data_IF_185870815700
#
_entry.id   IF_185870815700
#
_cell.length_a   1.000
_cell.length_b   1.000
_cell.length_c   1.000
_cell.angle_alpha   90.00
_cell.angle_beta   90.00
_cell.angle_gamma   90.00
#
_symmetry.space_group_name_H-M   'P 1'
#
loop_
_entity.id
_entity.type
_entity.pdbx_description
1 polymer ?
#
# COMPACT_ATOMS: atom_id res chain seq x y z
N UNK A 1 12.82 3.39 -11.07
CA UNK A 1 12.33 1.75 -10.87
C UNK A 1 11.35 1.42 -10.01
N UNK A 2 10.60 0.80 -9.82
CA UNK A 2 9.54 0.39 -9.66
C UNK A 2 9.95 -0.85 -8.45
N UNK A 3 11.01 -1.25 -8.87
CA UNK A 3 11.38 -2.71 -8.27
C UNK A 3 12.51 -2.01 -6.81
N UNK A 4 13.22 -0.51 -7.06
CA UNK A 4 13.88 -0.04 -5.58
C UNK A 4 12.48 0.60 -4.45
N UNK A 5 11.05 1.02 -5.53
CA UNK A 5 10.33 1.50 -4.30
C UNK A 5 9.38 0.41 -3.62
N UNK A 6 9.35 -0.98 -4.51
CA UNK A 6 8.58 -1.86 -3.92
C UNK A 6 10.02 -2.52 -2.31
N UNK A 7 11.09 -2.79 -2.76
CA UNK A 7 11.97 -2.71 -1.43
C UNK A 7 12.15 -1.55 -0.19
N UNK A 8 11.38 -0.43 -0.43
CA UNK A 8 11.28 0.56 0.47
C UNK A 8 9.58 0.18 1.36
N UNK A 9 8.66 -0.80 0.56
CA UNK A 9 7.77 -0.93 0.94
C UNK A 9 8.08 -2.32 2.11
N UNK A 10 8.95 -3.33 1.44
CA UNK A 10 9.18 -4.61 2.24
C UNK A 10 10.35 -3.98 3.79
N UNK A 11 10.84 -3.04 3.41
CA UNK A 11 11.23 -2.57 4.88
C UNK A 11 10.40 -1.83 5.75
N UNK A 12 9.50 -0.77 5.36
CA UNK A 12 7.94 -0.76 5.82
C UNK A 12 7.44 -1.68 6.47
N UNK A 13 6.82 -2.47 6.06
CA UNK A 13 6.39 -4.11 6.35
C UNK A 13 6.34 -4.49 7.49
N UNK A 14 8.06 -4.87 7.46
CA UNK A 14 9.08 -5.22 8.55
C UNK A 14 9.05 -4.08 9.52
N UNK A 15 9.31 -3.06 9.78
CA UNK A 15 8.67 -1.85 10.26
C UNK A 15 7.57 -1.91 11.30
N UNK A 16 6.86 -2.31 10.64
CA UNK A 16 5.29 -2.57 10.97
C UNK A 16 5.05 -3.83 12.05
N UNK A 17 5.47 -5.33 11.78
CA UNK A 17 5.56 -6.35 11.86
C UNK A 17 5.86 -5.95 13.35
N UNK A 18 7.67 -5.25 13.83
CA UNK A 18 8.42 -5.17 14.90
C UNK A 18 7.90 -4.32 15.40
N UNK A 19 7.36 -3.05 15.34
CA UNK A 19 6.01 -2.01 15.77
C UNK A 19 5.01 -2.27 16.14
N UNK A 20 4.34 -3.73 15.93
CA UNK A 20 2.74 -3.96 16.10
C UNK A 20 2.01 -3.88 17.25
N UNK A 21 2.67 -3.68 18.80
CA UNK A 21 2.41 -4.01 19.62
C UNK A 21 2.26 -2.66 20.16
N UNK A 22 3.46 -1.93 19.79
CA UNK A 22 3.15 -0.22 19.69
C UNK A 22 2.34 0.97 19.27
N UNK A 23 2.07 0.13 17.79
CA UNK A 23 1.28 1.07 17.05
C UNK A 23 -0.37 0.62 17.13
N UNK A 24 -0.67 -0.50 18.01
CA UNK A 24 -1.92 -1.17 18.60
C UNK A 24 -1.90 -0.04 20.47
N UNK A 25 -1.09 -0.01 21.03
CA UNK A 25 -1.35 0.73 21.86
C UNK A 25 -1.33 2.62 21.60
N UNK A 26 -0.75 2.67 20.46
CA UNK A 26 -1.31 4.23 20.68
C UNK A 26 -2.27 4.26 20.19
N UNK A 27 -2.94 3.93 18.80
CA UNK A 27 -4.59 3.58 18.70
C UNK A 27 -5.32 3.49 19.84
N UNK A 28 -5.24 2.62 21.00
CA UNK A 28 -6.05 2.45 22.29
C UNK A 28 -6.22 3.41 22.39
N UNK A 29 -4.84 3.88 22.61
CA UNK A 29 -5.26 5.55 23.61
C UNK A 29 -5.79 6.44 22.66
N UNK A 30 -5.25 7.02 21.81
CA UNK A 30 -5.99 7.90 20.69
C UNK A 30 -7.43 7.79 20.31
N UNK A 31 -7.78 6.53 19.38
CA UNK A 31 -9.36 6.39 19.36
C UNK A 31 -9.73 5.47 20.49
N UNK A 32 -9.91 5.11 21.72
CA UNK A 32 -10.18 4.39 22.51
C UNK A 32 -10.98 3.05 22.11
N UNK A 33 -10.66 2.55 21.01
CA UNK A 33 -10.70 1.19 20.83
C UNK A 33 -9.99 0.15 21.89
N UNK A 34 -10.37 -1.05 21.87
CA UNK A 34 -9.90 -1.81 22.77
C UNK A 34 -8.55 -2.78 22.13
N UNK A 35 -7.59 -3.24 22.88
CA UNK A 35 -6.55 -3.73 22.19
C UNK A 35 -6.20 -4.70 21.24
N UNK A 36 -7.78 -5.50 20.99
CA UNK A 36 -7.70 -6.64 19.98
C UNK A 36 -8.10 -6.09 18.92
N UNK A 37 -8.79 -5.24 18.62
CA UNK A 37 -9.33 -4.71 17.30
C UNK A 37 -8.45 -3.64 16.90
N UNK A 38 -7.45 -2.60 18.06
CA UNK A 38 -6.57 -2.05 17.31
C UNK A 38 -4.90 -2.94 16.95
N UNK A 39 -5.21 -4.11 17.53
CA UNK A 39 -4.02 -5.47 16.79
C UNK A 39 -4.71 -5.90 15.41
N UNK A 40 -5.46 -5.78 15.28
CA UNK A 40 -6.52 -6.21 14.27
C UNK A 40 -6.26 -5.05 12.92
N UNK A 41 -6.74 -3.87 13.27
CA UNK A 41 -6.37 -2.87 12.27
C UNK A 41 -4.85 -2.76 12.11
N UNK A 42 -3.99 -2.83 13.01
CA UNK A 42 -2.38 -2.93 12.26
C UNK A 42 -2.55 -4.24 11.67
N UNK A 43 -2.49 -5.36 11.88
CA UNK A 43 -2.68 -6.22 10.67
C UNK A 43 -3.52 -5.94 9.24
N UNK A 44 -4.22 -5.55 9.29
CA UNK A 44 -4.78 -4.87 8.01
C UNK A 44 -3.82 -3.75 7.66
N UNK A 45 -3.86 -3.13 8.31
CA UNK A 45 -2.66 -1.99 7.34
C UNK A 45 -1.46 -2.16 6.90
N UNK A 46 -0.87 -3.59 7.75
CA UNK A 46 0.55 -4.28 6.93
C UNK A 46 -0.06 -4.94 6.27
N UNK A 47 -1.39 -5.60 5.56
CA UNK A 47 -1.68 -6.91 4.76
C UNK A 47 -1.69 -5.80 2.89
N UNK A 48 -2.17 -4.58 3.44
CA UNK A 48 -2.20 -3.40 2.71
C UNK A 48 -0.67 -3.12 1.92
N UNK A 49 -0.20 -2.99 3.00
CA UNK A 49 1.46 -2.76 3.05
C UNK A 49 2.44 -3.75 1.41
N UNK A 50 1.85 -4.90 2.39
CA UNK A 50 2.45 -6.72 1.21
C UNK A 50 1.95 -6.52 0.24
N UNK A 51 0.86 -5.90 0.03
CA UNK A 51 -0.03 -6.34 -1.37
C UNK A 51 0.98 -4.80 -2.29
N UNK A 52 1.12 -3.69 -1.58
CA UNK A 52 1.52 -2.60 -2.36
C UNK A 52 2.86 -3.13 -3.10
N UNK A 53 3.95 -3.81 -2.11
CA UNK A 53 5.05 -4.22 -2.21
C UNK A 53 5.02 -4.98 -3.83
N UNK A 54 4.12 -5.66 -4.04
CA UNK A 54 3.91 -5.94 -5.58
C UNK A 54 3.77 -5.31 -6.72
N UNK A 55 4.13 -3.93 -6.31
CA UNK A 55 4.44 -3.18 -7.53
C UNK A 55 4.54 -3.10 -8.55
N UNK A 56 5.88 -4.10 -8.71
CA UNK A 56 6.49 -4.39 -10.26
C UNK A 56 5.34 -5.39 -11.23
N UNK A 57 4.81 -6.16 -10.21
CA UNK A 57 3.40 -7.05 -10.91
C UNK A 57 2.41 -6.13 -11.46
N UNK A 58 1.77 -5.22 -10.20
CA UNK A 58 0.29 -4.23 -10.71
C UNK A 58 0.80 -3.49 -11.91
N UNK A 59 2.18 -2.95 -11.83
CA UNK A 59 2.07 -1.85 -12.96
C UNK A 59 2.52 -2.73 -14.66
N UNK A 60 2.51 -3.79 -14.22
CA UNK A 60 2.78 -4.08 -15.93
C UNK A 60 1.28 -3.44 -16.85
N UNK A 61 1.57 -3.27 -17.77
CA UNK A 61 0.55 -2.84 -18.89
C UNK A 61 0.16 -4.30 -19.70
N UNK A 62 -0.84 -4.33 -20.75
CA UNK A 62 -0.83 -4.86 -21.97
C UNK A 62 -0.01 -4.75 -23.01
N UNK A 63 0.48 -5.82 -23.71
CA UNK A 63 1.10 -5.83 -25.27
C UNK A 63 0.13 -6.65 -25.92
N UNK A 64 0.14 -6.17 -27.44
CA UNK A 64 -0.29 -7.16 -28.54
C UNK A 64 0.50 -6.73 -29.73
N UNK A 65 1.03 -8.16 -29.75
CA UNK A 65 2.58 -8.28 -31.19
C UNK A 65 1.77 -7.77 -32.30
N UNK A 66 0.25 -7.57 -33.06
CA UNK A 66 -0.30 -7.44 -33.67
C UNK A 66 -1.69 -6.87 -33.85
N UNK A 67 -1.81 -5.85 -34.52
CA UNK A 67 -3.50 -5.15 -34.51
C UNK A 67 -3.47 -5.18 -35.69
N UNK A 68 -2.59 -4.72 -36.57
CA UNK A 68 -2.76 -4.48 -38.36
C UNK A 68 -1.36 -5.00 -38.36
N UNK A 69 -1.37 -5.11 -40.11
CA UNK A 69 -0.10 -5.44 -40.54
C UNK A 69 1.27 -4.36 -40.27
N UNK A 70 2.15 -5.23 -39.51
CA UNK A 70 2.91 -4.31 -39.19
C UNK A 70 3.39 -2.86 -37.93
N UNK A 71 2.32 -3.18 -37.38
CA UNK A 71 1.66 -2.68 -35.89
C UNK A 71 1.56 -3.15 -34.80
N UNK A 72 2.52 -3.00 -33.93
CA UNK A 72 1.92 -3.37 -32.74
C UNK A 72 1.63 -2.12 -31.28
N UNK A 73 1.13 -2.96 -30.47
CA UNK A 73 0.50 -2.03 -29.41
C UNK A 73 1.39 -2.16 -28.11
N UNK A 74 1.77 -1.02 -27.22
CA UNK A 74 2.01 -1.63 -25.57
C UNK A 74 1.00 -0.48 -24.81
N UNK A 75 1.05 -0.94 -24.02
CA UNK A 75 0.16 0.18 -22.74
C UNK A 75 1.12 0.28 -21.38
N UNK A 76 1.32 0.78 -20.79
CA UNK A 76 2.40 1.41 -19.55
C UNK A 76 1.44 2.28 -18.36
N UNK A 77 1.85 2.16 -17.12
CA UNK A 77 1.75 2.89 -16.40
C UNK A 77 2.22 3.49 -15.52
N UNK A 78 2.05 4.71 -15.63
CA UNK A 78 2.75 5.93 -15.37
C UNK A 78 2.08 6.11 -13.77
N UNK A 79 3.19 6.53 -12.37
CA UNK A 79 2.16 7.92 -11.59
C UNK A 79 1.58 8.93 -11.98
N UNK A 80 0.26 9.54 -11.65
CA UNK A 80 -0.01 10.70 -12.05
C UNK A 80 0.53 12.08 -11.72
N UNK A 81 1.42 12.13 -10.38
CA UNK A 81 1.82 13.14 -9.51
C UNK A 81 1.88 12.91 -8.32
N UNK A 82 1.34 14.38 -7.85
CA UNK A 82 0.94 14.66 -6.34
C UNK A 82 -0.43 13.83 -6.07
N UNK A 83 -0.62 13.16 -5.09
CA UNK A 83 -1.90 12.31 -4.77
C UNK A 83 -2.06 13.19 -2.88
N UNK A 84 -3.05 13.37 -2.54
CA UNK A 84 -3.92 14.20 -1.71
C UNK A 84 -4.45 12.75 -0.73
N UNK A 85 -4.35 12.57 0.56
CA UNK A 85 -5.03 11.35 1.24
C UNK A 85 -6.26 12.16 2.58
N UNK A 86 -7.17 11.85 2.59
CA UNK A 86 -7.94 13.07 3.95
C UNK A 86 -8.61 11.58 4.67
N UNK A 87 -8.48 11.26 5.38
CA UNK A 87 -8.55 9.98 6.40
C UNK A 87 -10.01 10.55 7.70
N UNK A 88 -10.52 9.52 7.97
CA UNK A 88 -11.54 9.73 8.77
C UNK A 88 -10.93 8.75 9.96
N UNK A 89 -11.16 8.84 11.51
CA UNK A 89 -10.46 9.62 12.52
C UNK A 89 -10.75 7.59 13.37
N UNK A 90 -12.00 6.72 12.48
CA UNK A 90 -11.97 5.53 13.18
C UNK A 90 -11.03 4.69 13.31
N UNK A 91 -10.45 4.72 12.00
CA UNK A 91 -9.83 3.88 11.28
C UNK A 91 -7.77 4.55 11.00
N UNK A 92 -7.39 5.48 12.17
CA UNK A 92 -6.47 6.25 12.22
C UNK A 92 -4.86 5.25 11.75
N UNK A 93 -5.06 4.26 11.19
CA UNK A 93 -3.62 3.65 10.54
C UNK A 93 -4.10 3.03 9.22
N UNK A 94 -5.46 2.06 9.81
CA UNK A 94 -5.79 1.28 8.59
C UNK A 94 -6.16 2.22 7.09
N UNK A 95 -6.86 3.19 7.05
CA UNK A 95 -7.67 3.89 5.83
C UNK A 95 -6.41 4.28 5.70
N UNK A 96 -5.25 5.34 6.03
CA UNK A 96 -4.09 5.35 5.58
C UNK A 96 -3.26 4.52 4.68
N UNK A 97 -3.26 3.91 5.61
CA UNK A 97 -2.11 2.13 4.54
C UNK A 97 -3.29 2.01 3.24
N UNK A 98 -4.34 2.24 3.12
CA UNK A 98 -5.34 1.92 2.39
C UNK A 98 -4.65 2.66 0.76
N UNK A 99 -3.89 4.14 0.78
CA UNK A 99 -3.53 5.19 0.22
C UNK A 99 -2.42 5.12 -0.01
N UNK A 100 -1.72 5.81 0.87
CA UNK A 100 -0.28 6.08 0.73
C UNK A 100 0.79 4.91 0.32
N UNK A 101 0.42 3.83 0.38
CA UNK A 101 1.59 2.57 -0.22
C UNK A 101 1.13 1.94 -1.17
N UNK A 102 0.14 2.42 -1.93
CA UNK A 102 -0.47 2.29 -3.45
C UNK A 102 -0.56 3.26 -4.53
N UNK A 103 0.20 4.59 -3.66
CA UNK A 103 0.11 5.88 -4.12
C UNK A 103 1.80 5.88 -5.24
#
# INVERSE_FOLDING_TARGET
PVQKRARILFKFQNLLQDHKKELARIITVENGKNLTEALGEVGRGIENVEFAAGAPTLMMGDSLTTIAKDVEITNYRYPIGVIGGITPFNFPMMVPCWMFPMA
#
